data_IF_877044966817
#
_entry.id   IF_877044966817
#
_cell.length_a   1.000
_cell.length_b   1.000
_cell.length_c   1.000
_cell.angle_alpha   90.00
_cell.angle_beta   90.00
_cell.angle_gamma   90.00
#
_symmetry.space_group_name_H-M   'P 1'
#
loop_
_entity.id
_entity.type
_entity.pdbx_description
1 polymer ?
#
# COMPACT_ATOMS: atom_id res chain seq x y z
N UNK A 1 -25.26 23.89 5.25
CA UNK A 1 -23.83 23.81 4.34
C UNK A 1 -23.57 22.24 4.67
N UNK A 2 -23.51 20.90 3.84
CA UNK A 2 -23.44 19.80 4.18
C UNK A 2 -22.04 19.79 3.50
N UNK A 3 -20.56 20.66 4.01
CA UNK A 3 -19.20 20.77 2.73
C UNK A 3 -18.47 19.33 3.42
N UNK A 4 -18.18 19.09 4.44
CA UNK A 4 -17.50 17.96 4.95
C UNK A 4 -18.01 16.86 4.71
N UNK A 5 -19.02 16.30 5.10
CA UNK A 5 -19.70 14.72 5.24
C UNK A 5 -20.05 14.45 3.93
N UNK A 6 -20.45 15.63 2.74
CA UNK A 6 -20.92 15.19 1.21
C UNK A 6 -19.63 15.48 0.18
N UNK A 7 -18.56 15.55 0.79
CA UNK A 7 -17.33 15.68 0.24
C UNK A 7 -16.88 14.44 0.69
N UNK A 8 -16.76 13.85 2.05
CA UNK A 8 -16.16 12.96 2.09
C UNK A 8 -16.88 11.66 1.95
N UNK A 9 -18.02 11.37 1.41
CA UNK A 9 -18.76 10.64 0.56
C UNK A 9 -18.44 10.56 -0.82
N UNK A 10 -18.32 11.22 -1.61
CA UNK A 10 -17.84 11.25 -2.97
C UNK A 10 -16.93 11.50 -3.26
N UNK A 11 -15.74 11.77 -2.22
CA UNK A 11 -14.18 11.14 -2.52
C UNK A 11 -14.38 9.86 -2.19
N UNK A 12 -14.40 9.24 -1.05
CA UNK A 12 -14.93 7.62 -0.68
C UNK A 12 -15.30 6.85 -1.80
N UNK A 13 -16.66 7.39 -2.79
CA UNK A 13 -16.95 6.52 -3.83
C UNK A 13 -16.48 6.95 -5.00
N UNK A 14 -15.82 7.62 -5.28
CA UNK A 14 -14.91 8.14 -6.47
C UNK A 14 -13.50 6.99 -6.31
N UNK A 15 -13.07 7.33 -5.16
CA UNK A 15 -11.94 6.64 -4.86
C UNK A 15 -11.96 4.87 -4.95
N UNK A 16 -13.36 4.39 -4.55
CA UNK A 16 -13.78 3.35 -4.59
C UNK A 16 -14.03 2.31 -6.13
N UNK A 17 -14.72 3.24 -6.82
CA UNK A 17 -14.92 3.03 -8.21
C UNK A 17 -13.71 2.74 -8.78
N UNK A 18 -12.50 3.93 -8.77
CA UNK A 18 -11.24 3.63 -9.36
C UNK A 18 -10.31 2.29 -8.89
N UNK A 19 -10.59 2.12 -7.08
CA UNK A 19 -9.61 0.80 -6.99
C UNK A 19 -10.38 -0.60 -7.89
N UNK A 20 -11.84 -0.35 -7.75
CA UNK A 20 -12.51 -1.52 -8.47
C UNK A 20 -12.20 -1.27 -10.25
N UNK A 21 -11.77 -0.77 -10.80
CA UNK A 21 -11.32 -0.36 -12.65
C UNK A 21 -9.77 -1.11 -12.24
N UNK A 22 -8.84 -0.38 -11.61
CA UNK A 22 -7.69 -1.42 -11.38
C UNK A 22 -7.72 -2.50 -11.35
N UNK A 23 -8.53 -3.55 -9.78
CA UNK A 23 -8.35 -4.65 -9.84
C UNK A 23 -8.62 -5.31 -10.78
N UNK A 24 -9.87 -5.00 -11.72
CA UNK A 24 -10.30 -5.74 -13.20
C UNK A 24 -9.07 -5.42 -14.09
N UNK A 25 -8.57 -4.25 -14.55
CA UNK A 25 -7.83 -4.17 -15.51
C UNK A 25 -6.92 -5.26 -15.23
N UNK A 26 -6.20 -5.55 -14.11
CA UNK A 26 -5.29 -6.52 -13.50
C UNK A 26 -5.85 -8.06 -13.19
N UNK A 27 -7.00 -7.99 -14.01
CA UNK A 27 -7.69 -9.68 -13.27
C UNK A 27 -7.75 -10.13 -11.58
N UNK A 28 -7.26 -9.10 -10.65
CA UNK A 28 -7.87 -9.46 -9.65
C UNK A 28 -9.00 -9.12 -8.86
N UNK A 29 -9.62 -9.94 -7.83
CA UNK A 29 -10.20 -9.28 -6.90
C UNK A 29 -9.78 -7.58 -6.09
N UNK A 30 -10.53 -7.21 -5.46
CA UNK A 30 -10.05 -6.06 -4.61
C UNK A 30 -8.99 -6.01 -3.32
N UNK A 31 -9.76 -7.22 -2.98
CA UNK A 31 -8.66 -7.77 -1.81
C UNK A 31 -7.31 -8.35 -2.23
N UNK A 32 -7.30 -9.15 -3.29
CA UNK A 32 -5.96 -9.42 -3.74
C UNK A 32 -5.33 -8.66 -4.16
N UNK A 33 -5.71 -7.64 -4.78
CA UNK A 33 -5.07 -5.92 -5.15
C UNK A 33 -4.05 -5.28 -3.64
N UNK A 34 -5.28 -5.29 -2.90
CA UNK A 34 -4.34 -4.99 -1.58
C UNK A 34 -3.67 -5.65 -1.02
N UNK A 35 -3.83 -6.71 -1.05
CA UNK A 35 -2.71 -7.54 -0.78
C UNK A 35 -1.47 -7.66 -1.23
N UNK A 36 -1.63 -7.03 -2.36
CA UNK A 36 -0.03 -7.05 -3.43
C UNK A 36 0.21 -5.51 -3.12
N UNK A 37 -0.48 -4.71 -2.89
CA UNK A 37 -0.01 -3.24 -2.49
C UNK A 37 0.48 -3.11 -1.26
N UNK A 38 0.26 -4.16 -0.24
CA UNK A 38 1.24 -4.33 1.22
C UNK A 38 1.71 -4.76 1.16
N UNK A 39 1.70 -6.14 0.19
CA UNK A 39 3.13 -6.98 -0.30
C UNK A 39 4.47 -6.23 -0.98
N UNK A 40 4.03 -5.15 -1.52
CA UNK A 40 5.26 -4.17 -2.38
C UNK A 40 5.89 -3.42 -1.04
N UNK A 41 4.71 -2.68 -0.71
CA UNK A 41 5.21 -1.73 0.32
C UNK A 41 6.01 -2.38 1.67
N UNK A 42 5.48 -3.39 1.89
CA UNK A 42 6.89 -3.98 3.06
C UNK A 42 7.92 -4.79 2.55
N UNK A 43 7.81 -5.09 1.33
CA UNK A 43 8.50 -5.72 0.45
C UNK A 43 10.36 -4.96 0.01
N UNK A 44 9.49 -3.47 -0.50
CA UNK A 44 10.61 -2.22 -0.86
C UNK A 44 11.01 -1.74 0.51
N UNK A 45 10.49 -1.47 1.58
CA UNK A 45 11.00 -1.33 2.87
C UNK A 45 11.82 -1.71 3.78
N UNK A 46 12.15 -3.24 3.73
CA UNK A 46 12.93 -4.04 4.27
C UNK A 46 14.24 -4.34 3.44
N UNK A 47 15.37 -4.89 3.95
CA UNK A 47 16.69 -5.50 3.55
C UNK A 47 17.03 -6.16 4.74
N UNK A 48 17.69 -7.12 4.24
CA UNK A 48 17.95 -8.03 5.23
C UNK A 48 19.60 -7.99 5.23
N UNK A 49 20.10 -7.61 6.55
CA UNK A 49 21.23 -7.40 6.93
C UNK A 49 22.58 -8.67 6.75
N UNK A 50 23.37 -8.78 5.89
CA UNK A 50 24.38 -10.11 5.42
C UNK A 50 25.39 -9.96 6.62
N UNK A 51 25.21 -9.47 7.72
CA UNK A 51 26.01 -9.96 8.97
C UNK A 51 25.30 -10.58 9.95
N UNK A 52 23.99 -10.46 10.09
CA UNK A 52 23.40 -10.95 11.60
C UNK A 52 21.95 -11.42 10.84
N UNK A 53 21.56 -10.85 9.66
CA UNK A 53 20.34 -11.81 9.23
C UNK A 53 18.96 -10.84 9.74
N UNK A 54 19.14 -10.04 10.48
CA UNK A 54 17.94 -9.35 10.67
C UNK A 54 17.36 -8.37 9.39
N UNK A 55 16.46 -8.20 9.67
CA UNK A 55 15.37 -7.28 8.59
C UNK A 55 15.04 -6.14 8.95
N UNK A 56 16.09 -5.25 8.23
CA UNK A 56 16.18 -3.63 8.77
C UNK A 56 15.03 -2.57 8.02
N UNK A 57 14.48 -1.72 8.21
CA UNK A 57 14.26 -0.82 7.46
C UNK A 57 14.95 -0.66 6.16
N UNK A 58 15.02 -0.46 5.28
CA UNK A 58 16.45 0.07 4.03
C UNK A 58 17.23 1.50 4.65
N UNK A 59 15.99 2.60 5.01
CA UNK A 59 16.36 4.02 5.45
C UNK A 59 17.12 3.65 6.95
N UNK A 60 17.16 2.49 7.59
CA UNK A 60 18.14 2.17 8.53
C UNK A 60 19.05 1.40 8.45
N UNK A 61 19.35 0.91 7.20
CA UNK A 61 20.89 0.23 7.13
C UNK A 61 21.76 0.92 7.44
N UNK A 62 22.10 1.30 7.06
CA UNK A 62 23.37 2.37 6.73
C UNK A 62 23.88 2.48 8.43
N UNK A 63 22.83 2.97 9.34
CA UNK A 63 23.03 2.78 11.08
C UNK A 63 22.95 1.58 11.72
N UNK A 64 22.29 0.66 10.96
CA UNK A 64 22.71 -0.85 11.46
C UNK A 64 23.79 -1.60 11.19
N UNK A 65 24.64 -0.92 9.93
CA UNK A 65 25.96 -1.87 9.28
C UNK A 65 26.91 -0.73 10.33
#
# INVERSE_FOLDING_TARGET
MPEKGWYSLTVRLSTAKAIKEISNDKKLTVDELLNELISTVQIKKLLTCSLCGVKVKSTNMSIHM
#
